data_IF_902308981936
#
_entry.id   IF_902308981936
#
_cell.length_a   1.000
_cell.length_b   1.000
_cell.length_c   1.000
_cell.angle_alpha   90.00
_cell.angle_beta   90.00
_cell.angle_gamma   90.00
#
_symmetry.space_group_name_H-M   'P 1'
#
loop_
_entity.id
_entity.type
_entity.pdbx_description
1 polymer ?
#
# COMPACT_ATOMS: atom_id res chain seq x y z
N UNK A 1 -1.96 0.25 -5.33
CA UNK A 1 -2.48 0.41 -4.37
C UNK A 1 -2.69 1.92 -4.31
N UNK A 2 -2.89 2.67 -5.46
CA UNK A 2 -2.99 4.24 -5.67
C UNK A 2 -4.26 4.34 -6.07
N UNK A 3 -4.97 5.45 -5.26
CA UNK A 3 -6.20 6.42 -5.65
C UNK A 3 -6.27 7.56 -6.95
N UNK A 4 -5.07 7.31 -7.37
CA UNK A 4 -5.43 8.61 -8.34
C UNK A 4 -4.22 7.63 -9.92
N UNK A 5 -3.74 6.78 -9.62
CA UNK A 5 -2.57 6.18 -10.50
C UNK A 5 -3.27 4.97 -11.44
N UNK A 6 -2.90 4.74 -12.34
CA UNK A 6 -2.84 3.46 -13.38
C UNK A 6 -1.59 2.67 -13.26
N UNK A 7 -1.27 1.30 -12.88
CA UNK A 7 -0.48 0.75 -13.68
C UNK A 7 0.63 0.39 -12.70
N UNK A 8 1.33 -0.55 -12.40
CA UNK A 8 2.83 -0.77 -11.35
C UNK A 8 3.54 0.39 -12.02
N UNK A 9 4.34 1.28 -11.03
CA UNK A 9 5.69 1.77 -11.42
C UNK A 9 6.18 1.25 -12.14
N UNK A 10 6.58 -0.59 -11.52
CA UNK A 10 7.31 -1.32 -12.32
C UNK A 10 6.99 -1.65 -14.11
N UNK A 11 6.34 -0.70 -14.44
CA UNK A 11 6.12 -1.28 -15.99
C UNK A 11 7.40 -1.15 -16.90
N UNK A 12 7.86 -3.11 -17.42
CA UNK A 12 8.70 -3.43 -18.25
C UNK A 12 8.87 -2.84 -19.45
N UNK A 13 9.03 -1.25 -18.98
CA UNK A 13 10.04 -0.66 -20.86
C UNK A 13 11.58 -1.67 -20.67
N UNK A 14 11.96 -2.76 -19.71
CA UNK A 14 13.13 -3.02 -19.93
C UNK A 14 12.87 -4.23 -20.92
N UNK A 15 11.72 -4.76 -20.81
CA UNK A 15 11.49 -5.66 -21.95
C UNK A 15 10.97 -4.93 -23.49
N UNK A 16 10.44 -4.12 -23.53
CA UNK A 16 10.32 -3.02 -24.81
C UNK A 16 12.13 -2.37 -25.32
N UNK A 17 13.01 -2.14 -24.14
CA UNK A 17 14.30 -2.05 -24.51
C UNK A 17 14.73 -3.13 -25.20
N UNK A 18 14.94 -4.19 -24.70
CA UNK A 18 15.08 -5.45 -25.22
C UNK A 18 14.80 -5.47 -26.53
N UNK A 19 13.34 -5.94 -26.67
CA UNK A 19 12.91 -5.82 -28.13
C UNK A 19 13.46 -4.59 -28.76
N UNK A 20 13.34 -3.46 -28.23
CA UNK A 20 14.46 -2.42 -29.67
C UNK A 20 15.26 -2.33 -29.54
N UNK A 21 15.90 -3.24 -28.95
CA UNK A 21 17.50 -3.22 -29.09
C UNK A 21 17.29 -4.76 -30.49
N UNK A 22 16.76 -6.08 -30.24
CA UNK A 22 16.67 -6.84 -30.84
C UNK A 22 16.45 -6.23 -32.31
N UNK A 23 15.55 -5.91 -32.44
CA UNK A 23 14.82 -5.35 -33.84
C UNK A 23 15.73 -4.73 -34.40
N UNK A 24 16.62 -3.69 -33.67
CA UNK A 24 17.27 -2.74 -34.68
C UNK A 24 18.93 -3.52 -35.04
N UNK A 25 18.71 -4.90 -34.11
CA UNK A 25 20.07 -6.10 -34.41
C UNK A 25 19.55 -6.77 -35.69
N UNK A 26 18.20 -7.15 -36.01
CA UNK A 26 17.85 -7.81 -37.33
C UNK A 26 18.11 -6.89 -39.11
N UNK A 27 18.04 -5.87 -38.55
CA UNK A 27 18.40 -4.53 -39.92
C UNK A 27 19.91 -4.26 -40.27
N UNK A 28 20.94 -5.14 -39.44
CA UNK A 28 22.36 -4.63 -39.74
C UNK A 28 22.91 -5.68 -39.93
N UNK A 29 22.16 -7.01 -40.59
CA UNK A 29 23.06 -8.42 -40.88
C UNK A 29 22.83 -7.87 -43.11
N UNK A 30 22.72 -7.27 -43.57
CA UNK A 30 23.03 -6.80 -44.86
C UNK A 30 24.68 -6.93 -45.46
N UNK A 31 25.12 -8.49 -45.98
CA UNK A 31 26.38 -8.33 -46.60
C UNK A 31 26.17 -7.11 -48.10
N UNK A 32 27.81 -7.00 -47.99
CA UNK A 32 28.23 -5.94 -49.42
C UNK A 32 28.07 -6.56 -50.54
N UNK A 33 27.45 -6.56 -51.08
CA UNK A 33 27.32 -7.22 -52.77
C UNK A 33 28.56 -6.40 -53.39
N UNK A 34 29.46 -6.54 -53.68
CA UNK A 34 30.66 -6.31 -54.37
C UNK A 34 29.85 -6.11 -56.35
N UNK A 35 29.91 -5.00 -56.72
CA UNK A 35 29.92 -4.71 -57.98
C UNK A 35 30.32 -3.71 -58.79
N UNK A 36 31.21 -4.33 -59.85
CA UNK A 36 32.01 -3.86 -60.85
C UNK A 36 31.57 -3.51 -61.76
N UNK A 37 31.33 -2.53 -62.72
CA UNK A 37 30.86 -1.63 -63.54
C UNK A 37 30.69 -0.26 -63.90
N UNK A 38 31.32 0.08 -64.92
CA UNK A 38 31.81 1.23 -65.64
C UNK A 38 30.68 1.87 -66.09
N UNK A 39 30.67 3.34 -66.82
CA UNK A 39 30.66 4.02 -67.74
C UNK A 39 29.30 5.67 -67.31
N UNK A 40 30.05 6.74 -67.55
CA UNK A 40 29.06 7.17 -68.68
C UNK A 40 27.58 7.85 -68.26
N UNK A 41 27.59 9.46 -68.10
CA UNK A 41 26.33 9.75 -68.38
C UNK A 41 25.98 11.33 -67.90
N UNK A 42 25.99 12.39 -68.72
CA UNK A 42 26.30 13.75 -68.61
C UNK A 42 24.46 14.46 -68.04
N UNK A 43 24.32 15.54 -67.59
CA UNK A 43 23.13 16.16 -67.26
C UNK A 43 22.23 16.08 -66.82
N UNK A 44 22.00 17.37 -65.78
CA UNK A 44 21.47 18.46 -65.87
C UNK A 44 20.00 19.07 -66.37
N UNK A 45 19.68 19.57 -65.22
CA UNK A 45 18.36 20.42 -65.59
C UNK A 45 17.19 20.52 -64.44
N UNK A 46 16.83 21.82 -63.46
CA UNK A 46 16.31 21.91 -62.72
C UNK A 46 14.58 22.15 -63.42
N UNK A 47 13.63 22.04 -62.57
CA UNK A 47 12.31 22.68 -63.02
C UNK A 47 10.96 22.42 -62.55
N UNK A 48 10.45 22.73 -61.28
CA UNK A 48 9.67 23.62 -60.95
C UNK A 48 8.51 23.56 -61.64
N UNK A 49 7.08 22.89 -60.68
CA UNK A 49 6.08 23.69 -59.99
C UNK A 49 4.51 22.72 -60.72
N UNK A 50 3.63 22.66 -60.17
CA UNK A 50 2.30 22.85 -60.33
C UNK A 50 1.06 21.85 -59.70
N UNK A 51 0.24 23.13 -58.72
CA UNK A 51 -0.66 22.68 -57.49
C UNK A 51 -2.06 22.28 -58.27
N UNK A 52 -3.07 22.07 -57.44
CA UNK A 52 -4.35 22.34 -57.75
C UNK A 52 -4.91 20.82 -59.01
N UNK A 53 -6.22 20.23 -58.40
CA UNK A 53 -7.54 20.15 -57.44
C UNK A 53 -8.17 18.78 -57.81
N UNK A 54 -9.12 18.81 -56.58
CA UNK A 54 -10.54 18.26 -56.71
C UNK A 54 -10.58 16.76 -56.92
N UNK A 55 -11.59 16.64 -55.99
CA UNK A 55 -12.65 15.19 -55.91
C UNK A 55 -13.47 15.07 -56.63
N UNK A 56 -14.70 14.68 -57.10
CA UNK A 56 -15.48 13.25 -56.46
C UNK A 56 -15.51 11.85 -57.14
N UNK A 57 -16.87 11.27 -56.27
CA UNK A 57 -17.53 9.92 -56.69
C UNK A 57 -16.60 8.96 -56.48
N UNK A 58 -16.96 7.94 -55.85
CA UNK A 58 -18.67 6.88 -55.74
C UNK A 58 -18.20 5.58 -56.56
N UNK A 59 -18.15 4.45 -55.56
CA UNK A 59 -19.45 3.64 -56.53
C UNK A 59 -18.16 2.09 -57.11
N UNK A 60 -17.52 1.39 -56.84
CA UNK A 60 -18.14 -0.07 -57.16
C UNK A 60 -17.98 -1.12 -56.60
N UNK A 61 -18.06 -2.07 -55.97
CA UNK A 61 -18.17 -3.70 -56.35
C UNK A 61 -17.17 -4.25 -56.09
N UNK A 62 -17.36 -4.99 -55.19
CA UNK A 62 -17.08 -6.69 -55.42
C UNK A 62 -15.98 -7.83 -55.63
N UNK A 63 -16.17 -8.52 -54.30
CA UNK A 63 -15.39 -10.07 -54.77
C UNK A 63 -13.85 -10.35 -54.33
N UNK A 64 -13.54 -11.04 -54.23
CA UNK A 64 -14.02 -12.48 -52.81
C UNK A 64 -12.80 -13.54 -53.04
N UNK A 65 -12.89 -14.35 -52.18
CA UNK A 65 -11.58 -15.66 -52.38
C UNK A 65 -10.59 -15.11 -51.77
N UNK A 66 -10.48 -15.87 -50.60
CA UNK A 66 -10.61 -17.70 -50.70
C UNK A 66 -9.63 -18.21 -50.50
N UNK A 67 -9.24 -19.14 -49.01
CA UNK A 67 -8.34 -20.52 -49.21
C UNK A 67 -7.12 -20.37 -48.86
N UNK A 68 -6.66 -21.36 -47.81
CA UNK A 68 -5.37 -21.65 -47.99
C UNK A 68 -4.72 -22.32 -46.67
N UNK A 69 -5.22 -23.57 -46.28
CA UNK A 69 -5.24 -24.59 -45.75
C UNK A 69 -3.67 -24.76 -45.36
N UNK A 70 -2.65 -25.20 -44.25
CA UNK A 70 -1.62 -25.66 -44.11
C UNK A 70 -2.12 -26.88 -42.83
N UNK A 71 -2.10 -28.20 -43.19
CA UNK A 71 -2.21 -29.22 -42.19
C UNK A 71 -0.35 -29.26 -41.69
N UNK A 72 0.19 -30.08 -40.58
CA UNK A 72 0.87 -30.48 -40.28
C UNK A 72 1.27 -30.15 -38.64
N UNK A 73 1.62 -31.45 -38.01
CA UNK A 73 1.21 -32.76 -37.80
C UNK A 73 1.33 -32.79 -36.13
N UNK A 74 0.55 -34.09 -35.79
CA UNK A 74 0.07 -34.46 -34.08
C UNK A 74 1.72 -35.19 -33.87
N UNK A 75 2.24 -34.80 -32.65
CA UNK A 75 2.82 -35.75 -31.69
C UNK A 75 2.47 -35.77 -30.03
N UNK A 76 2.00 -36.62 -29.87
CA UNK A 76 1.09 -37.62 -28.28
C UNK A 76 2.61 -38.18 -28.07
N UNK A 77 3.42 -38.30 -26.84
CA UNK A 77 3.91 -39.36 -26.00
C UNK A 77 3.10 -39.67 -24.90
N UNK A 78 2.53 -40.77 -24.68
CA UNK A 78 1.98 -41.79 -23.58
C UNK A 78 3.22 -42.65 -23.45
N UNK A 79 3.46 -42.88 -21.86
CA UNK A 79 3.59 -44.64 -21.77
C UNK A 79 4.45 -44.69 -20.29
N UNK A 80 4.37 -44.97 -19.25
CA UNK A 80 4.56 -46.52 -18.80
C UNK A 80 5.61 -46.14 -17.95
N UNK A 81 5.27 -46.47 -16.44
CA UNK A 81 4.98 -47.57 -15.77
C UNK A 81 5.22 -49.10 -14.77
N UNK A 82 5.00 -48.96 -13.80
CA UNK A 82 5.17 -50.19 -12.92
C UNK A 82 6.30 -49.83 -11.46
N UNK A 83 6.09 -49.73 -10.24
CA UNK A 83 4.98 -50.99 -9.68
C UNK A 83 6.13 -51.44 -8.70
N UNK A 84 5.10 -51.60 -7.56
CA UNK A 84 5.21 -52.79 -6.12
C UNK A 84 6.02 -52.80 -5.54
N UNK A 85 6.17 -52.46 -4.25
CA UNK A 85 5.50 -53.09 -3.20
C UNK A 85 5.68 -52.77 -1.85
N UNK A 86 4.05 -53.52 -1.22
CA UNK A 86 3.65 -53.41 0.56
C UNK A 86 5.13 -54.25 1.15
N UNK A 87 5.05 -53.77 2.57
CA UNK A 87 4.79 -53.70 3.73
C UNK A 87 4.31 -53.20 5.27
N UNK A 88 2.81 -54.10 5.69
CA UNK A 88 2.52 -54.07 7.17
C UNK A 88 4.37 -54.00 8.26
N UNK A 89 4.22 -53.20 9.49
CA UNK A 89 4.21 -53.83 10.83
C UNK A 89 3.59 -52.60 11.94
N UNK A 90 2.56 -53.79 12.56
CA UNK A 90 2.16 -53.17 13.75
C UNK A 90 3.23 -53.53 15.19
N UNK A 91 3.09 -52.66 16.01
CA UNK A 91 2.87 -53.20 17.47
C UNK A 91 4.45 -51.83 18.37
N UNK A 92 3.76 -51.75 19.80
CA UNK A 92 4.21 -52.01 21.16
C UNK A 92 4.88 -50.98 21.51
N UNK A 93 4.62 -50.17 22.64
CA UNK A 93 5.36 -49.52 23.75
C UNK A 93 4.86 -48.58 24.64
N UNK A 94 4.39 -49.14 25.95
CA UNK A 94 3.49 -48.85 26.95
C UNK A 94 4.75 -47.85 28.05
N UNK A 95 4.07 -47.39 28.79
CA UNK A 95 4.19 -46.92 30.19
C UNK A 95 5.13 -45.75 30.45
N UNK A 96 5.09 -44.65 31.17
CA UNK A 96 4.54 -44.62 32.47
C UNK A 96 5.21 -44.12 33.96
N UNK A 97 4.60 -43.15 34.60
CA UNK A 97 5.04 -42.57 35.82
C UNK A 97 6.15 -41.42 35.50
N UNK A 98 6.12 -40.12 36.31
CA UNK A 98 5.68 -39.96 37.43
C UNK A 98 6.67 -39.03 38.43
N UNK A 99 5.75 -38.16 39.49
CA UNK A 99 6.42 -37.10 40.52
C UNK A 99 6.98 -35.58 39.61
N UNK A 100 6.47 -34.51 40.32
CA UNK A 100 6.31 -34.79 42.05
C UNK A 100 7.23 -33.97 42.20
N UNK A 101 7.91 -32.55 42.65
CA UNK A 101 8.35 -32.03 43.68
C UNK A 101 7.68 -30.77 44.01
N UNK A 102 7.98 -30.62 45.22
CA UNK A 102 7.09 -29.50 45.88
C UNK A 102 8.39 -28.77 46.08
N UNK A 103 8.33 -27.25 46.02
CA UNK A 103 9.12 -26.32 47.30
C UNK A 103 8.31 -25.33 48.27
N UNK A 104 8.27 -25.19 49.15
CA UNK A 104 7.57 -25.21 50.32
C UNK A 104 8.17 -24.00 50.88
N UNK A 105 7.80 -22.46 51.47
CA UNK A 105 8.55 -21.78 52.57
C UNK A 105 9.58 -20.43 52.01
N UNK A 106 9.19 -19.80 52.86
CA UNK A 106 8.81 -18.95 54.16
C UNK A 106 8.18 -17.79 54.22
N UNK A 107 7.44 -17.65 55.00
CA UNK A 107 6.83 -16.35 55.96
C UNK A 107 7.86 -15.07 55.73
N UNK A 108 6.76 -14.16 56.17
CA UNK A 108 7.27 -13.10 56.99
C UNK A 108 5.57 -11.99 57.40
N UNK A 109 5.01 -12.20 58.48
CA UNK A 109 3.33 -11.73 58.46
C UNK A 109 3.88 -10.12 59.09
N UNK A 110 2.26 -9.24 58.93
CA UNK A 110 2.20 -8.47 60.29
C UNK A 110 -0.14 -8.74 60.47
N UNK A 111 -0.16 -8.22 61.33
CA UNK A 111 -1.51 -8.81 61.87
C UNK A 111 -2.10 -7.37 61.74
N UNK A 112 -3.36 -7.46 62.09
CA UNK A 112 -4.53 -6.02 62.37
C UNK A 112 -5.67 -6.06 61.51
N UNK A 113 -6.80 -6.91 62.00
CA UNK A 113 -7.47 -6.85 63.58
C UNK A 113 -8.25 -5.34 63.42
N UNK A 114 -9.83 -6.13 63.38
CA UNK A 114 -10.98 -4.86 63.10
C UNK A 114 -12.03 -5.90 63.24
N UNK A 115 -13.10 -6.46 63.49
CA UNK A 115 -14.20 -7.30 63.62
C UNK A 115 -14.89 -6.33 63.74
N UNK A 116 -16.31 -6.74 63.41
CA UNK A 116 -17.86 -6.71 64.02
C UNK A 116 -18.50 -7.04 62.58
N UNK A 117 -19.50 -7.73 62.16
CA UNK A 117 -20.32 -8.71 63.46
C UNK A 117 -22.39 -8.29 63.32
N UNK A 118 -22.61 -9.48 62.45
CA UNK A 118 -24.31 -9.78 62.93
C UNK A 118 -24.71 -9.33 62.04
N UNK A 119 -26.32 -10.24 61.64
CA UNK A 119 -27.49 -9.93 61.57
C UNK A 119 -27.90 -10.26 60.34
N UNK A 120 -28.86 -11.52 60.29
CA UNK A 120 -29.57 -12.38 58.68
C UNK A 120 -30.87 -11.70 59.32
N UNK A 121 -31.89 -12.00 58.42
CA UNK A 121 -33.54 -12.10 58.41
C UNK A 121 -34.28 -11.15 57.26
N UNK A 122 -35.22 -12.00 56.36
CA UNK A 122 -35.60 -11.82 55.42
C UNK A 122 -36.78 -10.80 55.20
N UNK A 123 -37.34 -10.90 54.48
CA UNK A 123 -38.52 -9.88 54.44
C UNK A 123 -38.84 -9.34 52.94
N UNK A 124 -40.11 -10.13 52.41
CA UNK A 124 -40.01 -9.98 51.10
C UNK A 124 -41.41 -8.51 51.62
N UNK A 125 -41.21 -7.61 50.71
CA UNK A 125 -41.95 -6.21 50.91
C UNK A 125 -41.96 -5.46 49.76
N UNK A 126 -42.86 -5.41 48.69
CA UNK A 126 -43.22 -4.50 47.85
C UNK A 126 -43.32 -3.26 47.87
N UNK A 127 -42.59 -2.25 48.13
CA UNK A 127 -42.49 -0.86 47.95
C UNK A 127 -42.12 -0.32 46.66
N UNK A 128 -43.05 0.58 46.28
CA UNK A 128 -42.73 1.63 45.42
C UNK A 128 -41.87 2.24 46.02
N UNK A 129 -40.35 2.24 45.52
CA UNK A 129 -39.23 3.23 45.70
C UNK A 129 -39.12 3.98 44.97
N UNK A 130 -39.74 5.10 45.72
CA UNK A 130 -38.95 6.38 44.97
C UNK A 130 -37.30 6.64 44.95
N UNK A 131 -37.27 6.39 43.42
CA UNK A 131 -35.27 6.42 43.06
C UNK A 131 -35.28 8.00 43.60
N UNK A 132 -34.17 7.72 44.65
CA UNK A 132 -33.58 8.93 45.72
C UNK A 132 -33.09 9.86 44.53
N UNK A 133 -33.29 11.16 44.82
CA UNK A 133 -32.97 12.07 43.64
C UNK A 133 -31.19 11.86 43.18
N UNK A 134 -30.52 11.68 44.26
CA UNK A 134 -29.35 10.72 43.80
C UNK A 134 -29.32 9.84 43.09
N UNK A 135 -29.77 8.82 43.10
CA UNK A 135 -29.74 7.59 42.33
C UNK A 135 -30.13 7.92 40.68
N UNK A 136 -31.30 9.17 40.45
CA UNK A 136 -31.94 9.65 39.75
C UNK A 136 -31.12 10.45 38.69
N UNK A 137 -29.94 11.39 39.45
CA UNK A 137 -28.86 12.12 39.13
C UNK A 137 -27.89 11.48 39.00
N UNK A 138 -27.50 9.65 39.43
CA UNK A 138 -26.20 9.23 38.99
C UNK A 138 -27.00 8.35 37.58
N UNK A 139 -28.14 8.20 37.50
CA UNK A 139 -28.49 7.21 36.28
C UNK A 139 -28.99 8.64 35.15
N UNK A 140 -29.24 9.78 35.51
CA UNK A 140 -29.28 10.69 34.27
C UNK A 140 -27.56 11.43 34.20
N UNK A 141 -27.06 11.68 34.66
CA UNK A 141 -25.26 11.56 34.73
C UNK A 141 -24.56 9.96 33.70
N UNK A 142 -24.91 9.10 33.91
CA UNK A 142 -24.32 7.94 33.54
C UNK A 142 -25.07 7.79 32.42
N UNK A 143 -26.38 8.24 31.55
CA UNK A 143 -27.17 8.18 30.64
C UNK A 143 -26.21 9.57 29.37
N UNK A 144 -25.90 10.67 30.59
CA UNK A 144 -25.64 11.84 29.77
C UNK A 144 -24.04 11.51 29.59
N UNK A 145 -23.12 10.73 30.66
CA UNK A 145 -22.10 10.25 29.35
C UNK A 145 -21.83 9.35 28.50
N UNK A 146 -22.81 8.34 28.47
CA UNK A 146 -23.20 7.03 27.65
C UNK A 146 -23.69 8.31 25.61
N UNK A 147 -24.44 9.15 26.20
CA UNK A 147 -24.82 9.79 25.07
C UNK A 147 -23.71 10.78 24.26
N UNK A 148 -23.18 11.25 25.16
CA UNK A 148 -21.85 11.71 24.81
C UNK A 148 -20.52 11.53 24.24
N UNK A 149 -20.25 10.05 24.75
CA UNK A 149 -19.46 9.14 23.63
C UNK A 149 -20.12 8.53 22.97
N UNK A 150 -21.50 8.37 22.48
CA UNK A 150 -22.16 7.84 21.23
C UNK A 150 -22.54 8.96 20.16
N UNK A 151 -22.22 10.11 20.82
CA UNK A 151 -21.87 11.47 19.99
C UNK A 151 -20.53 11.83 19.45
N UNK A 152 -19.98 11.49 20.17
CA UNK A 152 -18.68 11.53 19.72
C UNK A 152 -17.87 10.49 18.72
N UNK A 153 -18.18 9.68 18.98
CA UNK A 153 -17.86 7.90 18.16
C UNK A 153 -18.46 8.37 16.65
N UNK A 154 -19.75 8.77 16.89
CA UNK A 154 -21.10 8.77 15.54
C UNK A 154 -20.17 9.61 14.61
N UNK A 155 -19.75 11.00 15.29
CA UNK A 155 -19.12 12.24 14.47
C UNK A 155 -17.42 11.88 14.29
N UNK A 156 -17.08 10.79 14.96
CA UNK A 156 -15.73 10.78 14.31
C UNK A 156 -16.05 9.86 13.03
N UNK A 157 -16.76 8.86 12.90
CA UNK A 157 -16.86 7.91 12.08
C UNK A 157 -17.74 8.67 10.71
N UNK A 158 -18.71 9.65 10.95
CA UNK A 158 -18.78 10.62 9.74
C UNK A 158 -17.92 11.57 9.29
N UNK A 159 -17.09 12.26 10.30
CA UNK A 159 -15.95 12.98 9.49
C UNK A 159 -14.83 11.76 9.30
N UNK A 160 -14.44 10.93 8.96
CA UNK A 160 -14.09 10.08 8.33
C UNK A 160 -14.77 9.98 6.92
N UNK A 161 -15.84 9.82 6.80
CA UNK A 161 -16.79 9.22 5.35
C UNK A 161 -16.48 10.65 4.80
N UNK A 162 -16.46 11.62 5.74
CA UNK A 162 -16.94 13.23 4.68
C UNK A 162 -14.74 12.88 4.39
N UNK A 163 -14.00 13.03 4.86
CA UNK A 163 -12.99 13.21 4.20
C UNK A 163 -12.45 12.27 3.26
N UNK A 164 -13.48 11.25 3.47
CA UNK A 164 -12.91 10.39 2.32
C UNK A 164 -13.92 10.59 0.51
N UNK A 165 -14.68 10.81 1.24
CA UNK A 165 -15.81 11.75 0.04
C UNK A 165 -14.75 13.08 -0.50
N UNK A 166 -14.33 13.94 0.04
CA UNK A 166 -13.90 15.18 -0.09
C UNK A 166 -12.81 14.79 -0.54
N UNK A 167 -11.91 14.04 -0.75
CA UNK A 167 -10.21 13.50 -1.09
C UNK A 167 -10.69 12.58 -2.51
N UNK A 168 -11.71 12.03 -2.54
CA UNK A 168 -12.16 11.53 -3.70
C UNK A 168 -12.42 12.16 -4.69
N UNK A 169 -13.01 13.38 -4.13
CA UNK A 169 -13.88 14.18 -4.87
C UNK A 169 -12.94 15.42 -5.31
N UNK A 170 -11.97 15.60 -4.82
CA UNK A 170 -10.54 16.33 -5.22
C UNK A 170 -9.94 15.93 -6.28
N UNK A 171 -10.22 14.41 -6.16
CA UNK A 171 -9.75 14.03 -8.15
C UNK A 171 -9.89 14.71 -9.01
N UNK A 172 -11.46 15.03 -8.96
CA UNK A 172 -12.02 15.15 -10.25
C UNK A 172 -12.51 16.50 -10.07
N UNK A 173 -12.55 17.24 -9.21
CA UNK A 173 -12.95 18.94 -9.13
C UNK A 173 -12.94 19.75 -10.22
N UNK A 174 -11.67 19.42 -10.82
CA UNK A 174 -11.17 20.35 -11.63
C UNK A 174 -11.59 20.09 -13.13
N UNK A 175 -11.68 18.86 -13.28
CA UNK A 175 -11.99 18.06 -14.48
C UNK A 175 -13.70 18.82 -14.70
N UNK A 176 -14.61 18.30 -13.24
CA UNK A 176 -15.85 18.79 -13.69
C UNK A 176 -16.24 20.13 -13.80
N UNK A 177 -15.41 21.46 -12.84
CA UNK A 177 -15.50 22.83 -13.18
C UNK A 177 -15.26 23.01 -14.57
N UNK A 178 -14.35 22.14 -15.66
CA UNK A 178 -14.25 22.77 -16.71
C UNK A 178 -14.85 21.39 -17.88
N UNK A 179 -16.00 20.74 -17.35
CA UNK A 179 -17.10 20.08 -17.90
C UNK A 179 -16.82 19.23 -19.16
N UNK A 180 -15.28 18.79 -18.63
CA UNK A 180 -14.81 17.38 -19.13
C UNK A 180 -15.05 15.57 -18.15
N UNK A 181 -15.54 16.36 -16.51
CA UNK A 181 -15.92 15.51 -15.96
C UNK A 181 -15.37 13.98 -15.88
N UNK A 182 -15.32 12.84 -16.06
CA UNK A 182 -14.92 11.78 -16.29
C UNK A 182 -14.28 11.37 -17.15
N UNK A 183 -13.91 12.31 -18.06
CA UNK A 183 -13.36 11.65 -19.56
C UNK A 183 -11.65 12.04 -19.66
N UNK A 184 -10.88 12.88 -18.76
CA UNK A 184 -9.89 13.12 -18.98
C UNK A 184 -8.82 12.35 -18.97
N UNK A 185 -7.47 11.98 -20.02
CA UNK A 185 -6.81 11.32 -19.69
C UNK A 185 -6.00 11.26 -18.37
N UNK A 186 -6.09 10.81 -17.02
CA UNK A 186 -5.24 10.55 -16.26
C UNK A 186 -3.86 11.09 -16.14
N UNK A 187 -2.67 10.18 -17.21
CA UNK A 187 -1.55 10.92 -16.95
C UNK A 187 -1.55 11.53 -17.95
N UNK A 188 -1.87 12.67 -18.29
CA UNK A 188 -1.72 13.93 -18.69
C UNK A 188 -1.40 15.09 -17.95
N UNK A 189 0.07 15.43 -17.65
CA UNK A 189 0.95 16.40 -17.05
C UNK A 189 -0.01 17.52 -16.05
N UNK A 190 -1.07 17.89 -16.97
CA UNK A 190 -1.47 19.04 -16.44
C UNK A 190 -3.22 18.30 -15.92
N UNK A 191 -3.76 17.18 -15.87
CA UNK A 191 -4.05 16.76 -14.94
C UNK A 191 -3.61 16.52 -13.48
N UNK A 192 -2.16 15.82 -13.64
CA UNK A 192 -1.73 15.41 -12.76
C UNK A 192 -1.60 16.64 -11.58
N UNK A 193 -0.87 17.98 -12.30
CA UNK A 193 -0.72 19.21 -11.53
C UNK A 193 -1.94 19.34 -10.70
N UNK A 194 -3.27 19.56 -11.63
CA UNK A 194 -4.79 20.20 -10.29
C UNK A 194 -4.69 18.76 -9.39
N UNK A 195 -4.60 17.68 -10.09
CA UNK A 195 -4.72 16.38 -8.54
C UNK A 195 -4.38 16.77 -7.55
N UNK A 196 -2.66 17.42 -7.89
CA UNK A 196 -1.94 17.39 -6.55
C UNK A 196 -2.29 18.75 -5.78
N UNK A 197 -2.79 19.88 -6.36
CA UNK A 197 -3.26 20.89 -5.71
C UNK A 197 -5.11 20.26 -4.89
N UNK A 198 -5.89 19.40 -5.66
CA UNK A 198 -7.21 18.81 -5.13
C UNK A 198 -6.42 17.64 -3.57
N UNK A 199 -5.40 16.95 -3.88
CA UNK A 199 -5.08 16.75 -2.48
C UNK A 199 -4.48 17.04 -1.81
N UNK A 200 -3.83 18.58 -1.93
CA UNK A 200 -3.56 19.41 -0.66
C UNK A 200 -4.70 19.73 -0.37
N UNK A 201 -5.70 20.53 -0.67
CA UNK A 201 -6.96 21.31 -0.17
C UNK A 201 -7.68 19.95 0.51
N UNK A 202 -8.17 19.21 -0.25
CA UNK A 202 -8.80 17.65 0.67
C UNK A 202 -7.20 17.75 1.67
N UNK A 203 -6.59 17.67 2.17
CA UNK A 203 -5.53 17.18 2.86
C UNK A 203 -5.73 18.29 4.13
N UNK A 204 -5.73 19.93 3.77
CA UNK A 204 -6.13 20.63 4.69
C UNK A 204 -7.49 20.55 5.63
N UNK A 205 -8.81 20.72 4.74
CA UNK A 205 -9.83 20.28 5.28
C UNK A 205 -9.83 19.07 6.01
N UNK A 206 -8.70 18.11 5.98
CA UNK A 206 -9.07 16.51 6.38
C UNK A 206 -8.28 16.99 7.97
N UNK A 207 -7.24 17.90 7.84
CA UNK A 207 -6.84 18.21 9.40
C UNK A 207 -7.57 19.51 10.14
N UNK A 208 -7.86 20.36 9.27
CA UNK A 208 -9.13 21.18 10.06
C UNK A 208 -10.31 20.86 10.83
N UNK A 209 -10.41 19.53 9.89
CA UNK A 209 -11.80 18.56 10.72
C UNK A 209 -11.41 17.70 12.20
N UNK A 210 -9.77 17.54 12.05
CA UNK A 210 -9.44 16.58 12.98
C UNK A 210 -9.25 17.45 14.05
N UNK A 211 -8.69 18.73 13.79
CA UNK A 211 -8.83 19.73 15.23
C UNK A 211 -10.16 20.15 15.52
N UNK A 212 -10.95 20.43 14.94
CA UNK A 212 -12.33 20.54 15.55
C UNK A 212 -12.79 19.44 15.93
N UNK A 213 -12.63 18.74 16.09
CA UNK A 213 -12.86 17.23 17.05
C UNK A 213 -11.95 16.99 18.16
N UNK A 214 -10.78 17.81 17.66
CA UNK A 214 -10.29 17.69 19.19
C UNK A 214 -10.25 18.23 20.09
N UNK A 215 -10.76 19.89 19.78
CA UNK A 215 -11.25 20.82 20.29
C UNK A 215 -12.56 20.14 21.20
N UNK A 216 -13.32 19.76 20.54
CA UNK A 216 -14.34 18.97 21.54
C UNK A 216 -13.82 17.87 22.27
N UNK A 217 -13.22 17.10 21.93
CA UNK A 217 -12.77 15.59 22.72
C UNK A 217 -11.83 15.94 23.93
N UNK A 218 -10.60 17.72 23.90
CA UNK A 218 -10.25 17.87 25.31
C UNK A 218 -11.14 19.03 26.01
N UNK A 219 -12.55 19.52 25.21
CA UNK A 219 -13.75 19.47 26.26
C UNK A 219 -14.18 19.01 27.50
N UNK A 220 -14.29 17.62 26.45
CA UNK A 220 -15.22 16.31 27.02
C UNK A 220 -14.22 15.76 28.15
N UNK A 221 -12.71 16.30 28.07
CA UNK A 221 -11.53 15.43 28.90
C UNK A 221 -10.90 16.02 29.60
N UNK A 222 -11.16 17.62 29.76
CA UNK A 222 -9.65 18.21 30.08
C UNK A 222 -10.74 18.63 31.95
N UNK A 223 -9.54 18.26 32.65
CA UNK A 223 -9.50 18.81 34.19
C UNK A 223 -9.56 20.30 34.59
N UNK A 224 -9.74 20.86 35.20
CA UNK A 224 -10.35 22.00 35.71
C UNK A 224 -9.62 23.31 35.21
N UNK A 225 -9.70 23.69 34.51
CA UNK A 225 -8.69 25.20 34.29
C UNK A 225 -7.92 25.91 35.44
N UNK A 226 -6.69 25.87 35.42
CA UNK A 226 -5.52 26.27 36.11
C UNK A 226 -4.71 25.82 36.54
N UNK A 227 -4.38 24.74 35.69
CA UNK A 227 -2.71 24.04 36.32
C UNK A 227 -2.21 24.76 34.74
N UNK A 228 -0.90 25.10 34.78
CA UNK A 228 -0.31 25.87 33.67
C UNK A 228 0.54 24.36 33.07
N UNK A 229 0.81 23.99 32.10
CA UNK A 229 0.79 22.69 31.21
C UNK A 229 2.88 23.06 30.81
N UNK A 230 3.74 21.73 31.04
CA UNK A 230 5.17 22.22 31.41
C UNK A 230 4.92 22.16 29.57
N UNK A 231 6.34 22.95 28.48
CA UNK A 231 6.57 22.27 27.26
C UNK A 231 6.08 21.31 26.53
N UNK A 232 7.15 20.00 27.75
CA UNK A 232 6.51 18.87 26.96
C UNK A 232 5.21 18.28 26.38
N UNK A 233 4.49 18.93 27.76
CA UNK A 233 2.89 18.33 27.72
C UNK A 233 2.43 18.87 26.68
N UNK A 234 2.50 20.26 26.39
CA UNK A 234 2.30 21.19 25.20
C UNK A 234 2.50 20.42 23.67
N UNK A 235 3.94 20.12 23.83
CA UNK A 235 4.36 19.68 22.14
C UNK A 235 3.50 18.36 21.91
N UNK A 236 3.52 16.92 23.30
CA UNK A 236 2.69 15.83 23.27
C UNK A 236 1.38 15.89 22.69
N UNK A 237 0.70 17.20 23.35
CA UNK A 237 -0.66 17.83 23.38
C UNK A 237 -0.80 19.03 22.43
N UNK A 238 0.22 18.81 20.75
CA UNK A 238 -0.46 19.65 19.84
C UNK A 238 -1.10 18.81 18.66
N UNK A 239 -1.56 19.64 18.11
CA UNK A 239 -2.48 18.64 16.66
C UNK A 239 -1.21 18.42 15.50
N UNK A 240 -0.12 18.48 15.46
CA UNK A 240 1.04 18.17 14.85
C UNK A 240 1.50 17.22 15.37
N UNK A 241 1.61 17.01 16.79
CA UNK A 241 2.11 15.54 17.53
C UNK A 241 1.18 14.39 17.15
N UNK A 242 0.21 14.87 17.60
CA UNK A 242 -1.24 14.34 17.05
C UNK A 242 -0.69 13.33 15.62
N UNK A 243 -0.87 13.92 14.33
CA UNK A 243 -0.91 13.38 13.14
C UNK A 243 0.40 13.06 12.68
N UNK A 244 1.52 12.37 13.49
CA UNK A 244 2.42 12.04 13.73
C UNK A 244 3.85 12.81 13.19
N UNK A 245 3.53 14.06 12.98
CA UNK A 245 4.91 14.99 12.78
C UNK A 245 5.65 15.05 13.72
N UNK A 246 6.63 14.13 13.65
CA UNK A 246 7.65 14.14 14.97
C UNK A 246 9.16 13.62 14.56
N UNK A 247 10.11 14.37 15.48
CA UNK A 247 11.50 14.53 15.06
C UNK A 247 12.06 13.18 15.75
N UNK A 248 11.64 12.81 16.81
CA UNK A 248 12.08 11.51 17.88
C UNK A 248 12.27 10.13 17.40
N UNK A 249 13.91 9.96 17.19
CA UNK A 249 14.01 8.58 16.46
C UNK A 249 13.30 7.91 15.18
N UNK A 250 13.20 9.67 14.26
CA UNK A 250 12.85 9.69 13.17
C UNK A 250 13.86 8.62 11.94
N UNK A 251 15.14 8.15 12.44
CA UNK A 251 15.58 7.05 11.56
C UNK A 251 15.27 5.71 11.84
N UNK A 252 14.92 5.33 12.91
CA UNK A 252 13.91 4.46 13.25
C UNK A 252 12.79 4.13 12.63
N UNK A 253 12.05 5.35 12.62
CA UNK A 253 10.76 5.36 11.96
C UNK A 253 10.78 5.44 10.59
N UNK A 254 11.57 5.67 10.07
CA UNK A 254 12.28 5.36 8.45
C UNK A 254 12.65 4.34 7.63
N UNK A 255 13.60 3.59 8.75
CA UNK A 255 14.44 2.82 8.23
C UNK A 255 13.42 1.09 8.86
N UNK A 256 12.97 0.94 9.89
CA UNK A 256 12.87 -0.28 10.45
C UNK A 256 11.45 -0.87 9.97
N UNK A 257 10.08 -0.07 9.47
CA UNK A 257 9.52 -0.51 8.99
C UNK A 257 9.50 -0.67 7.65
N UNK A 258 9.79 0.35 7.28
CA UNK A 258 10.71 -0.57 5.30
C UNK A 258 11.22 -1.92 5.47
N UNK A 259 12.34 -1.61 6.44
CA UNK A 259 12.83 -3.15 6.00
C UNK A 259 12.24 -4.16 6.55
N UNK A 260 11.31 -4.27 7.42
CA UNK A 260 10.22 -5.23 7.83
C UNK A 260 9.62 -5.44 6.45
N UNK A 261 9.07 -4.23 5.65
CA UNK A 261 8.16 -4.24 4.55
C UNK A 261 9.13 -4.88 3.48
N UNK A 262 10.36 -4.92 3.69
CA UNK A 262 10.67 -5.39 2.69
C UNK A 262 11.41 -6.95 2.49
N UNK A 263 10.57 -7.92 3.75
CA UNK A 263 11.05 -8.94 3.95
C UNK A 263 10.20 -10.01 3.12
N UNK A 264 8.72 -9.75 3.29
CA UNK A 264 7.79 -10.34 1.77
C UNK A 264 8.48 -10.36 0.67
N UNK A 265 9.20 -9.15 0.26
CA UNK A 265 9.67 -8.84 -1.29
C UNK A 265 10.72 -9.69 -1.54
N UNK A 266 11.49 -10.38 -0.52
CA UNK A 266 12.66 -10.77 -0.82
C UNK A 266 13.34 -11.77 -2.31
N UNK A 267 12.29 -12.39 -2.50
CA UNK A 267 12.41 -12.95 -3.56
C UNK A 267 12.45 -12.23 -4.72
N UNK A 268 11.45 -11.61 -5.16
CA UNK A 268 11.51 -10.74 -5.97
C UNK A 268 12.52 -9.81 -6.02
N UNK A 269 13.01 -9.00 -4.47
CA UNK A 269 14.34 -8.54 -4.78
C UNK A 269 15.78 -9.38 -5.20
N UNK A 270 15.53 -10.73 -4.72
CA UNK A 270 17.05 -11.72 -4.92
C UNK A 270 16.78 -11.80 -6.29
N UNK A 271 15.54 -12.22 -7.31
CA UNK A 271 15.39 -11.65 -8.55
C UNK A 271 16.27 -10.59 -9.45
N UNK A 272 16.14 -9.95 -8.82
CA UNK A 272 16.32 -8.37 -9.50
C UNK A 272 18.27 -8.69 -9.23
N UNK A 273 18.48 -8.58 -8.24
CA UNK A 273 20.05 -8.97 -8.35
C UNK A 273 20.22 -9.89 -9.15
N UNK A 274 19.88 -11.11 -9.29
CA UNK A 274 20.64 -12.19 -9.94
C UNK A 274 20.27 -11.85 -11.65
N UNK A 275 18.85 -10.90 -11.83
CA UNK A 275 19.33 -10.25 -13.62
C UNK A 275 20.15 -9.35 -13.55
N UNK A 276 20.73 -8.50 -12.26
CA UNK A 276 21.43 -7.04 -12.67
C UNK A 276 23.27 -8.00 -12.36
N UNK A 277 23.16 -9.00 -11.71
CA UNK A 277 24.57 -9.73 -11.70
C UNK A 277 24.87 -10.53 -12.59
N UNK A 278 23.76 -10.99 -13.65
CA UNK A 278 24.14 -11.37 -14.67
C UNK A 278 24.31 -10.69 -16.04
N UNK A 279 23.41 -9.53 -16.01
CA UNK A 279 23.69 -8.26 -17.23
C UNK A 279 25.37 -7.77 -17.33
N UNK A 280 25.49 -7.80 -15.23
CA UNK A 280 27.49 -7.84 -15.24
C UNK A 280 28.16 -8.69 -15.73
N UNK A 281 27.84 -9.83 -15.54
CA UNK A 281 28.72 -10.81 -15.90
C UNK A 281 28.35 -11.03 -17.39
N UNK A 282 27.74 -11.15 -18.34
CA UNK A 282 27.05 -10.67 -19.99
C UNK A 282 28.33 -9.38 -20.37
N UNK A 283 28.15 -8.48 -19.73
CA UNK A 283 29.19 -7.28 -20.20
C UNK A 283 30.48 -7.65 -19.45
N UNK A 284 30.99 -8.64 -19.00
CA UNK A 284 32.30 -8.85 -18.84
C UNK A 284 33.00 -10.06 -19.75
N UNK A 285 32.58 -11.09 -19.30
CA UNK A 285 32.59 -11.96 -19.74
C UNK A 285 32.97 -12.68 -21.39
N UNK A 286 31.21 -12.02 -21.59
CA UNK A 286 30.94 -12.16 -23.51
C UNK A 286 30.82 -11.12 -24.25
N UNK A 287 30.95 -9.58 -24.13
CA UNK A 287 31.44 -8.45 -24.68
C UNK A 287 32.70 -8.36 -24.60
N UNK A 288 33.32 -8.57 -23.39
CA UNK A 288 34.76 -8.51 -23.10
C UNK A 288 35.15 -7.05 -22.72
N UNK A 289 34.31 -6.66 -21.69
CA UNK A 289 34.83 -5.17 -21.45
C UNK A 289 35.22 -5.27 -20.51
N UNK A 290 36.03 -4.42 -20.06
CA UNK A 290 36.21 -4.41 -18.68
C UNK A 290 35.49 -4.25 -17.53
N UNK A 291 36.08 -5.02 -16.33
CA UNK A 291 34.88 -4.79 -15.07
C UNK A 291 34.94 -3.37 -14.67
N UNK A 292 35.90 -2.78 -14.60
CA UNK A 292 36.04 -1.18 -13.88
C UNK A 292 34.50 -0.53 -15.11
N UNK A 293 35.00 -1.07 -16.19
CA UNK A 293 33.99 0.01 -17.52
C UNK A 293 32.57 -0.68 -17.33
N UNK A 294 32.93 -1.87 -16.92
CA UNK A 294 31.27 -2.36 -16.79
C UNK A 294 30.37 -2.18 -15.82
N UNK A 295 31.38 -1.87 -14.71
CA UNK A 295 30.65 -1.13 -13.17
C UNK A 295 30.13 0.69 -13.63
N UNK A 296 31.04 1.14 -14.28
CA UNK A 296 31.53 2.42 -14.90
C UNK A 296 29.59 2.70 -15.72
N UNK A 297 29.50 1.76 -16.23
CA UNK A 297 27.72 1.51 -17.38
C UNK A 297 26.90 1.29 -16.50
N UNK A 298 26.97 0.30 -15.62
CA UNK A 298 26.09 0.20 -14.63
C UNK A 298 25.85 0.94 -13.88
N UNK A 299 26.60 2.55 -13.39
CA UNK A 299 26.79 3.53 -12.32
C UNK A 299 26.08 4.43 -13.66
N UNK A 300 26.50 4.95 -14.68
CA UNK A 300 25.43 5.59 -15.36
C UNK A 300 24.00 5.12 -15.83
N UNK A 301 23.85 4.43 -15.79
CA UNK A 301 22.64 3.35 -15.98
C UNK A 301 21.70 3.86 -14.80
N UNK A 302 22.62 3.66 -13.30
CA UNK A 302 21.65 4.01 -12.25
C UNK A 302 21.35 5.07 -12.29
N UNK A 303 22.43 6.33 -12.32
CA UNK A 303 22.32 7.45 -12.35
C UNK A 303 21.43 8.07 -13.32
N UNK A 304 21.39 7.39 -14.81
CA UNK A 304 20.53 8.40 -16.04
C UNK A 304 19.06 7.91 -15.05
N UNK A 305 18.25 6.75 -14.92
CA UNK A 305 18.08 5.92 -14.54
C UNK A 305 16.93 7.08 -13.33
N UNK A 306 17.86 7.25 -12.45
CA UNK A 306 17.48 7.96 -11.15
C UNK A 306 16.69 9.83 -11.80
N UNK A 307 17.31 10.09 -12.77
CA UNK A 307 17.54 11.56 -13.18
C UNK A 307 16.16 11.50 -14.06
N UNK A 308 16.20 10.29 -14.86
CA UNK A 308 14.73 10.20 -15.29
C UNK A 308 13.59 9.87 -14.61
N UNK A 309 13.42 9.52 -13.36
CA UNK A 309 12.32 9.29 -12.31
C UNK A 309 12.45 10.63 -11.38
N UNK A 310 13.32 11.43 -11.69
CA UNK A 310 13.20 12.94 -10.45
C UNK A 310 12.72 13.73 -11.85
N UNK A 311 12.68 13.70 -13.28
CA UNK A 311 11.87 14.24 -14.19
C UNK A 311 10.44 13.81 -14.36
N UNK A 312 10.32 12.81 -14.50
CA UNK A 312 8.94 12.43 -14.76
C UNK A 312 7.79 12.15 -13.31
N UNK A 313 6.83 13.37 -13.82
CA UNK A 313 5.67 13.65 -13.24
C UNK A 313 4.81 12.22 -12.40
N UNK A 314 5.08 11.65 -13.52
CA UNK A 314 4.16 9.91 -13.33
C UNK A 314 4.96 9.00 -11.64
N UNK A 315 6.17 9.48 -11.82
CA UNK A 315 7.19 8.65 -10.80
C UNK A 315 6.62 9.88 -9.31
N UNK A 316 6.84 11.00 -9.22
CA UNK A 316 6.25 12.14 -8.57
C UNK A 316 5.12 11.58 -7.72
N UNK A 317 4.33 11.53 -8.95
CA UNK A 317 2.63 11.18 -8.33
C UNK A 317 2.77 9.77 -7.25
N UNK A 318 3.47 9.00 -8.22
CA UNK A 318 2.62 7.28 -7.49
C UNK A 318 4.13 7.05 -6.33
N UNK A 319 5.22 7.84 -5.97
CA UNK A 319 6.06 7.38 -5.18
C UNK A 319 6.29 8.32 -4.22
N UNK A 320 5.65 9.77 -4.64
CA UNK A 320 6.00 11.09 -3.30
C UNK A 320 4.65 11.54 -3.05
N UNK A 321 3.75 12.24 -4.29
CA UNK A 321 2.47 12.39 -3.72
C UNK A 321 1.38 11.99 -3.23
N UNK A 322 1.67 10.36 -4.11
CA UNK A 322 -0.05 9.52 -3.33
C UNK A 322 0.30 8.86 -2.24
N UNK A 323 1.57 8.54 -1.89
CA UNK A 323 1.96 7.73 -0.66
C UNK A 323 1.63 8.93 0.45
N UNK A 324 2.31 10.62 0.34
CA UNK A 324 2.42 11.37 1.23
C UNK A 324 0.48 11.68 1.95
N UNK A 325 0.15 12.10 0.27
CA UNK A 325 -2.14 12.37 0.65
C UNK A 325 -2.69 11.38 1.51
N UNK A 326 -2.62 9.79 0.70
CA UNK A 326 -3.23 8.90 1.48
C UNK A 326 -2.95 8.78 2.50
N UNK A 327 -1.66 8.61 2.95
CA UNK A 327 -1.43 8.03 4.49
C UNK A 327 -1.45 9.23 5.15
N UNK A 328 -1.78 10.71 5.00
CA UNK A 328 -1.99 11.98 6.02
C UNK A 328 -3.24 11.55 6.09
N UNK A 329 -3.97 11.50 4.94
CA UNK A 329 -5.28 11.53 5.11
C UNK A 329 -6.13 10.07 5.82
N UNK A 330 -5.63 9.26 5.81
CA UNK A 330 -6.52 7.74 5.88
C UNK A 330 -5.65 7.12 6.87
N UNK A 331 -4.43 7.85 7.28
CA UNK A 331 -3.81 7.22 8.99
C UNK A 331 -3.89 8.28 9.99
N UNK A 332 -3.23 9.65 9.34
CA UNK A 332 -3.01 10.44 10.61
C UNK A 332 -4.64 11.07 11.15
N UNK A 333 -4.74 11.45 9.92
CA UNK A 333 -6.79 11.94 9.93
C UNK A 333 -7.27 10.54 10.61
N UNK A 334 -7.71 9.83 9.73
CA UNK A 334 -8.86 8.93 10.06
C UNK A 334 -8.42 8.44 11.61
N UNK A 335 -7.16 7.49 11.72
CA UNK A 335 -6.96 7.25 12.69
C UNK A 335 -7.47 8.08 14.01
N UNK A 336 -7.10 9.61 13.92
CA UNK A 336 -6.55 10.36 15.10
C UNK A 336 -8.02 11.04 15.31
N UNK A 337 -8.98 10.74 14.29
CA UNK A 337 -10.71 10.93 14.65
C UNK A 337 -11.40 10.01 15.40
N UNK A 338 -10.92 8.86 14.74
CA UNK A 338 -11.77 7.70 15.56
C UNK A 338 -11.04 7.65 16.99
N UNK A 339 -9.97 7.60 17.16
CA UNK A 339 -9.44 7.57 18.53
C UNK A 339 -10.12 8.85 20.00
N UNK A 340 -10.29 9.79 19.13
CA UNK A 340 -11.17 11.09 19.18
C UNK A 340 -12.64 10.85 19.80
N UNK A 341 -13.26 10.18 18.98
CA UNK A 341 -14.29 9.28 18.94
C UNK A 341 -14.54 8.06 20.00
N UNK A 342 -13.49 8.03 20.76
CA UNK A 342 -13.16 6.94 22.00
C UNK A 342 -13.25 5.51 21.06
N UNK A 343 -12.83 5.01 20.27
CA UNK A 343 -11.99 3.81 19.49
C UNK A 343 -10.66 3.04 20.26
N UNK A 344 -11.21 2.03 20.83
CA UNK A 344 -9.66 1.33 21.05
C UNK A 344 -8.88 1.54 20.00
N UNK A 345 -7.39 1.04 20.15
CA UNK A 345 -6.63 1.19 18.91
C UNK A 345 -6.47 0.06 18.56
N UNK A 346 -6.94 -1.26 18.38
CA UNK A 346 -6.70 -2.09 17.69
C UNK A 346 -8.08 -1.81 16.95
N UNK A 347 -9.13 -1.56 17.50
CA UNK A 347 -10.36 -1.27 16.76
C UNK A 347 -10.10 0.02 15.40
N UNK A 348 -9.54 1.31 15.77
CA UNK A 348 -9.00 1.84 14.66
C UNK A 348 -8.31 1.00 13.52
N UNK A 349 -7.15 0.10 13.92
CA UNK A 349 -6.61 -0.64 13.06
C UNK A 349 -7.49 -1.32 12.32
N UNK A 350 -8.27 -2.03 12.51
CA UNK A 350 -9.28 -2.74 11.34
C UNK A 350 -10.12 -2.06 10.73
N UNK A 351 -10.47 -1.14 11.36
CA UNK A 351 -12.02 -0.12 11.43
C UNK A 351 -11.39 0.94 9.90
N UNK A 352 -10.42 1.85 10.40
CA UNK A 352 -10.02 2.78 9.75
C UNK A 352 -9.54 2.60 8.43
N UNK A 353 -9.04 1.29 7.95
CA UNK A 353 -8.90 1.23 6.62
C UNK A 353 -10.05 0.44 5.77
N UNK A 354 -11.32 0.62 6.08
CA UNK A 354 -12.55 0.46 5.38
C UNK A 354 -13.04 1.83 4.41
N UNK A 355 -12.36 2.64 5.17
CA UNK A 355 -12.68 4.36 4.46
C UNK A 355 -11.81 4.32 3.52
N UNK A 356 -10.42 3.72 3.11
CA UNK A 356 -8.62 3.62 2.04
C UNK A 356 -9.54 2.96 0.93
N UNK A 357 -10.41 1.67 1.76
CA UNK A 357 -10.84 0.70 0.67
C UNK A 357 -11.91 1.17 0.00
N UNK A 358 -13.17 1.99 0.57
CA UNK A 358 -14.20 2.52 0.01
C UNK A 358 -13.65 3.41 -1.13
N UNK A 359 -12.60 4.50 -0.84
CA UNK A 359 -12.39 5.46 -1.85
C UNK A 359 -11.96 4.89 -3.36
N UNK A 360 -11.57 3.67 -3.52
CA UNK A 360 -11.36 3.09 -4.92
C UNK A 360 -12.51 2.49 -5.37
N UNK A 361 -13.72 2.59 -4.83
CA UNK A 361 -14.93 2.43 -5.09
C UNK A 361 -14.66 2.98 -6.73
N UNK A 362 -14.48 4.63 -6.53
CA UNK A 362 -14.37 5.47 -7.72
C UNK A 362 -14.32 5.02 -9.39
N UNK A 363 -12.91 3.63 -9.13
CA UNK A 363 -12.65 3.38 -10.60
C UNK A 363 -13.36 2.32 -10.92
N UNK A 364 -14.72 1.78 -10.23
CA UNK A 364 -16.03 1.10 -10.91
C UNK A 364 -16.19 2.23 -12.04
N UNK A 365 -16.35 3.45 -12.09
CA UNK A 365 -17.00 3.97 -13.02
C UNK A 365 -16.31 4.48 -14.52
N UNK A 366 -14.92 4.48 -13.90
CA UNK A 366 -13.57 4.37 -14.89
C UNK A 366 -13.96 2.79 -15.87
N UNK A 367 -13.66 1.79 -15.42
CA UNK A 367 -14.18 0.88 -15.48
C UNK A 367 -14.93 0.31 -16.70
N UNK A 368 -16.37 0.35 -15.93
CA UNK A 368 -17.59 0.42 -17.02
C UNK A 368 -17.45 1.28 -18.00
N UNK A 369 -17.60 2.70 -17.58
CA UNK A 369 -18.18 3.47 -18.64
C UNK A 369 -17.08 4.19 -19.61
N UNK A 370 -16.08 4.51 -19.38
CA UNK A 370 -15.18 4.64 -19.98
C UNK A 370 -14.24 3.46 -20.81
N UNK A 371 -13.55 2.87 -20.44
CA UNK A 371 -12.64 1.63 -20.66
C UNK A 371 -13.83 0.51 -21.08
N UNK A 372 -15.06 0.76 -20.89
CA UNK A 372 -16.93 -0.23 -21.70
C UNK A 372 -16.06 -1.46 -21.30
N UNK A 373 -15.76 -1.78 -20.11
CA UNK A 373 -15.37 -2.95 -19.70
C UNK A 373 -16.54 -3.77 -18.99
N UNK A 374 -16.94 -5.05 -18.99
CA UNK A 374 -18.42 -5.66 -18.76
C UNK A 374 -18.85 -5.36 -16.80
N UNK A 375 -19.75 -5.02 -16.50
CA UNK A 375 -20.03 -4.45 -15.11
C UNK A 375 -19.75 -5.64 -13.94
N UNK A 376 -19.45 -7.30 -14.60
CA UNK A 376 -18.80 -8.14 -13.83
C UNK A 376 -17.68 -7.84 -13.44
N UNK A 377 -16.71 -7.31 -14.64
CA UNK A 377 -15.39 -7.10 -14.68
C UNK A 377 -14.89 -6.35 -14.05
N UNK A 378 -15.38 -4.50 -14.13
CA UNK A 378 -15.77 -3.90 -13.20
C UNK A 378 -15.81 -4.31 -11.28
N UNK A 379 -17.17 -4.84 -11.02
CA UNK A 379 -16.79 -5.95 -9.84
C UNK A 379 -16.00 -6.24 -9.24
N UNK A 380 -15.06 -7.20 -9.97
CA UNK A 380 -14.20 -8.25 -9.47
C UNK A 380 -12.98 -7.08 -9.59
N UNK A 381 -12.92 -6.39 -10.11
CA UNK A 381 -11.47 -5.44 -10.29
C UNK A 381 -11.04 -4.60 -9.13
N UNK A 382 -12.63 -3.81 -8.82
CA UNK A 382 -13.09 -2.77 -7.67
C UNK A 382 -12.71 -3.43 -6.23
N UNK A 383 -13.58 -4.60 -6.42
CA UNK A 383 -13.53 -5.72 -5.10
C UNK A 383 -12.07 -6.32 -4.83
N UNK A 384 -10.92 -6.74 -5.93
CA UNK A 384 -9.97 -7.20 -5.29
C UNK A 384 -9.35 -5.95 -5.00
N UNK A 385 -9.28 -4.93 -6.05
CA UNK A 385 -8.81 -3.50 -5.67
C UNK A 385 -8.70 -3.52 -3.46
N UNK A 386 -10.37 -3.72 -3.82
CA UNK A 386 -10.70 -2.88 -2.10
C UNK A 386 -10.22 -3.95 -1.01
N UNK A 387 -10.01 -5.13 -0.97
CA UNK A 387 -9.86 -6.09 -0.83
C UNK A 387 -8.26 -6.44 -0.20
N UNK A 388 -7.11 -5.89 -1.50
CA UNK A 388 -6.04 -5.80 -1.19
C UNK A 388 -5.11 -4.47 -0.41
N UNK A 389 -6.21 -3.33 -0.92
CA UNK A 389 -5.81 -2.52 -0.36
C UNK A 389 -6.85 -2.03 1.13
N UNK A 390 -7.42 -2.80 1.57
CA UNK A 390 -7.89 -2.97 2.79
C UNK A 390 -6.59 -3.96 3.36
N UNK A 391 -6.48 -4.66 3.25
CA UNK A 391 -5.45 -5.25 4.30
C UNK A 391 -3.77 -4.44 4.27
N UNK A 392 -3.96 -3.62 3.57
CA UNK A 392 -2.25 -2.90 3.37
C UNK A 392 -2.50 -1.49 4.22
N UNK A 393 -3.65 -1.17 4.46
CA UNK A 393 -4.34 -0.22 5.40
C UNK A 393 -4.37 -0.38 6.67
N UNK A 394 -4.68 -2.08 7.45
CA UNK A 394 -4.95 -2.25 8.34
C UNK A 394 -2.80 -2.45 8.72
N UNK A 395 -2.26 -2.98 7.97
CA UNK A 395 -0.60 -2.48 8.27
C UNK A 395 0.02 -1.45 8.62
N UNK A 396 -0.60 -0.67 7.83
CA UNK A 396 -0.42 0.67 7.44
C UNK A 396 -0.82 1.32 8.83
N UNK A 397 -1.82 1.33 8.68
CA UNK A 397 -2.29 1.45 10.68
C UNK A 397 -2.04 1.00 11.62
N UNK A 398 -1.46 0.05 11.44
CA UNK A 398 -0.85 -0.91 12.66
C UNK A 398 0.87 -0.08 12.35
N UNK A 399 1.24 0.05 11.92
CA UNK A 399 2.77 1.07 11.82
C UNK A 399 2.51 2.32 12.19
N UNK A 400 1.47 3.03 11.77
CA UNK A 400 1.03 4.32 12.17
C UNK A 400 1.13 4.55 13.59
N UNK A 401 0.02 3.30 14.39
CA UNK A 401 0.08 3.86 15.80
C UNK A 401 1.17 2.81 16.75
N UNK A 402 2.01 2.09 16.25
CA UNK A 402 2.88 1.28 17.13
C UNK A 402 4.07 2.42 16.92
N UNK A 403 4.44 3.25 15.11
CA UNK A 403 5.16 4.39 15.31
C UNK A 403 5.19 5.55 16.15
N UNK A 404 3.72 5.77 16.04
CA UNK A 404 2.97 7.05 16.50
C UNK A 404 3.94 8.44 15.00
N UNK A 405 4.58 7.69 14.12
CA UNK A 405 5.13 8.56 13.12
C UNK A 405 4.39 8.56 11.57
N UNK A 406 4.17 9.86 10.81
CA UNK A 406 3.34 9.66 9.78
C UNK A 406 4.21 9.33 8.60
N UNK A 407 5.59 9.53 9.03
CA UNK A 407 6.74 8.81 7.68
C UNK A 407 6.78 7.42 7.47
N UNK A 408 6.23 6.81 8.75
CA UNK A 408 6.96 5.45 8.57
C UNK A 408 5.66 5.12 7.68
N UNK A 409 4.34 5.22 7.66
CA UNK A 409 3.36 4.34 6.08
C UNK A 409 3.94 5.14 5.29
N UNK A 410 3.80 6.07 5.35
CA UNK A 410 4.66 7.02 4.40
C UNK A 410 5.33 6.13 3.06
N UNK A 411 6.85 5.90 3.81
CA UNK A 411 7.81 4.98 3.21
C UNK A 411 7.09 4.00 2.77
N UNK A 412 6.74 2.98 3.61
CA UNK A 412 6.18 1.43 3.29
C UNK A 412 5.34 1.61 2.08
N UNK A 413 4.37 2.69 2.15
CA UNK A 413 3.22 3.15 1.11
C UNK A 413 4.06 3.42 -0.27
N UNK A 414 5.52 4.26 0.32
CA UNK A 414 6.22 4.38 -1.40
C UNK A 414 7.02 3.37 -1.68
N UNK A 415 7.54 2.68 -0.71
CA UNK A 415 8.32 1.16 -0.97
C UNK A 415 7.14 0.05 -2.07
N UNK A 416 6.02 0.07 -1.41
CA UNK A 416 5.44 -1.12 -1.81
C UNK A 416 4.47 -0.42 -3.52
N UNK A 417 4.96 0.62 -3.42
CA UNK A 417 4.01 1.51 -5.06
C UNK A 417 5.48 0.85 -5.87
N UNK A 418 6.27 1.22 -5.49
CA UNK A 418 7.68 0.87 -6.09
C UNK A 418 7.74 -0.37 -6.30
N UNK A 419 7.34 -1.48 -5.82
CA UNK A 419 7.72 -2.88 -5.40
C UNK A 419 6.78 -3.13 -6.31
N UNK A 420 5.29 -3.16 -6.61
CA UNK A 420 4.14 -3.64 -6.89
C UNK A 420 3.86 -4.85 -6.19
N UNK A 421 3.00 -5.59 -6.86
CA UNK A 421 2.79 -6.75 -6.35
C UNK A 421 3.47 -7.75 -7.48
N UNK A 422 3.95 -8.53 -6.54
CA UNK A 422 5.08 -9.74 -7.14
C UNK A 422 4.38 -10.46 -8.47
N UNK A 423 5.13 -10.41 -9.75
CA UNK A 423 4.83 -11.00 -10.91
C UNK A 423 5.36 -12.39 -10.58
N UNK A 424 4.56 -12.87 -10.06
CA UNK A 424 4.36 -14.46 -9.93
C UNK A 424 5.34 -15.11 -10.84
N UNK A 425 4.29 -15.06 -12.55
CA UNK A 425 4.56 -15.56 -13.39
C UNK A 425 6.14 -15.28 -13.75
N UNK A 426 6.55 -13.78 -13.91
CA UNK A 426 7.79 -13.84 -13.91
C UNK A 426 8.97 -14.48 -13.36
N UNK A 427 8.53 -14.09 -12.08
CA UNK A 427 9.40 -15.74 -10.59
C UNK A 427 9.50 -17.04 -11.16
N UNK A 428 8.23 -17.86 -11.79
CA UNK A 428 8.12 -19.21 -11.92
C UNK A 428 8.73 -19.42 -13.64
N UNK A 429 8.90 -18.12 -14.28
CA UNK A 429 10.08 -18.17 -15.70
C UNK A 429 11.29 -17.81 -15.37
N UNK A 430 11.84 -17.91 -14.04
CA UNK A 430 13.04 -17.39 -14.13
C UNK A 430 13.95 -18.72 -13.95
N UNK A 431 15.38 -18.86 -14.54
CA UNK A 431 15.95 -19.57 -14.09
C UNK A 431 16.04 -20.76 -13.02
N UNK A 432 15.94 -19.68 -12.15
CA UNK A 432 16.24 -20.04 -10.38
C UNK A 432 14.68 -19.93 -9.77
N UNK A 433 14.21 -20.42 -10.10
CA UNK A 433 12.56 -20.19 -9.73
C UNK A 433 12.56 -21.10 -8.44
N UNK A 434 12.88 -22.01 -7.95
CA UNK A 434 12.76 -22.61 -6.46
C UNK A 434 13.76 -22.05 -5.79
N UNK A 435 14.46 -21.17 -5.71
CA UNK A 435 15.46 -20.61 -5.23
C UNK A 435 14.87 -19.39 -5.17
N UNK A 436 14.09 -18.98 -5.75
CA UNK A 436 13.52 -17.57 -5.43
C UNK A 436 12.01 -17.54 -4.76
N UNK A 437 11.58 -18.63 -4.67
CA UNK A 437 10.46 -19.06 -4.70
C UNK A 437 10.85 -19.73 -2.87
N UNK A 438 11.37 -20.41 -2.28
CA UNK A 438 12.12 -20.64 -0.79
C UNK A 438 12.25 -19.13 -0.59
N UNK A 439 13.41 -18.19 -0.59
CA UNK A 439 13.31 -17.05 -0.17
C UNK A 439 12.07 -15.86 -0.06
N UNK A 440 11.34 -16.16 -1.40
CA UNK A 440 9.91 -15.67 -1.08
C UNK A 440 9.28 -16.27 0.34
N UNK A 441 9.14 -17.30 0.60
CA UNK A 441 8.45 -17.89 1.60
C UNK A 441 8.99 -17.78 2.74
N UNK A 442 10.54 -18.01 2.83
CA UNK A 442 11.17 -17.72 4.27
C UNK A 442 11.35 -15.76 4.59
N UNK A 443 10.76 -15.23 3.84
CA UNK A 443 10.90 -13.56 3.38
C UNK A 443 9.39 -13.45 4.86
N UNK A 444 8.37 -14.10 3.58
CA UNK A 444 7.10 -13.66 4.52
C UNK A 444 7.04 -14.55 6.03
N UNK A 445 7.73 -15.29 6.57
CA UNK A 445 7.60 -16.19 7.60
C UNK A 445 8.48 -15.21 8.55
N UNK A 446 9.72 -15.08 7.98
CA UNK A 446 10.19 -13.90 8.52
C UNK A 446 9.22 -12.43 9.24
N UNK A 447 8.74 -12.03 8.30
CA UNK A 447 8.15 -11.12 8.16
C UNK A 447 6.62 -10.68 9.57
N UNK A 448 6.42 -12.09 9.07
CA UNK A 448 4.96 -12.67 10.72
C UNK A 448 5.59 -12.83 12.31
N UNK A 449 6.94 -12.97 12.06
CA UNK A 449 7.87 -13.69 13.30
C UNK A 449 8.55 -12.25 13.85
N UNK A 450 8.77 -11.25 12.80
CA UNK A 450 9.10 -10.04 13.72
C UNK A 450 8.77 -8.93 13.42
N UNK A 451 7.39 -8.78 12.91
CA UNK A 451 7.26 -7.38 12.73
C UNK A 451 6.41 -6.28 14.00
N UNK A 452 5.87 -7.06 14.60
CA UNK A 452 5.67 -7.05 16.13
C UNK A 452 6.60 -6.57 17.03
N UNK A 453 7.83 -7.04 17.23
CA UNK A 453 9.00 -7.06 17.82
C UNK A 453 9.41 -5.53 17.27
N UNK A 454 9.82 -5.51 15.99
CA UNK A 454 10.83 -3.99 15.71
C UNK A 454 9.46 -3.10 15.52
N UNK A 455 8.33 -3.46 15.05
CA UNK A 455 7.45 -2.25 14.90
C UNK A 455 6.93 -2.06 16.42
N UNK A 456 7.89 -2.77 17.12
CA UNK A 456 6.91 -1.86 18.50
C UNK A 456 7.15 -0.57 19.26
N UNK A 457 6.62 0.09 20.04
CA UNK A 457 6.37 1.35 20.68
C UNK A 457 7.61 1.83 21.17
N UNK A 458 7.97 0.49 21.83
CA UNK A 458 9.95 1.30 22.55
C UNK A 458 10.74 1.27 21.94
N UNK A 459 10.63 0.69 20.43
CA UNK A 459 11.40 1.36 19.60
C UNK A 459 11.44 2.54 18.92
N UNK A 460 10.51 3.39 19.67
CA UNK A 460 10.43 4.60 19.11
C UNK A 460 9.71 5.59 20.13
N UNK A 461 9.90 4.89 21.14
CA UNK A 461 9.96 5.90 22.54
C UNK A 461 11.02 6.33 23.30
N UNK A 462 11.29 7.74 23.71
CA UNK A 462 12.53 7.85 24.61
C UNK A 462 12.04 6.93 26.31
N UNK A 463 13.27 6.85 26.97
CA UNK A 463 13.20 7.06 28.00
C UNK A 463 12.79 8.17 29.23
N UNK A 464 11.58 8.47 29.67
CA UNK A 464 11.01 9.38 29.87
C UNK A 464 9.66 9.52 29.32
N UNK A 465 9.67 9.48 28.02
CA UNK A 465 8.25 9.80 27.56
C UNK A 465 7.53 8.98 28.16
N UNK A 466 6.26 9.29 29.25
CA UNK A 466 5.03 8.79 29.19
C UNK A 466 4.14 9.12 28.25
N UNK A 467 4.71 8.13 27.33
CA UNK A 467 3.95 8.49 25.94
C UNK A 467 3.14 6.45 26.59
N UNK A 468 2.20 6.73 27.51
CA UNK A 468 1.19 5.74 27.26
C UNK A 468 0.86 6.03 25.86
N UNK A 469 1.38 4.90 25.07
CA UNK A 469 0.65 4.90 23.12
C UNK A 469 -0.10 4.00 23.71
N UNK A 470 -1.24 5.52 23.68
CA UNK A 470 -3.13 4.88 23.92
C UNK A 470 -3.87 4.69 25.78
#
# INVERSE_FOLDING_TARGET
MMLWGGGEVRHDREEDRRRGGARMRRGRSGKPRRTVGSARGRGGGDGVVGSVGDHPDEEEHGYSGGVGDHHDDDEQCDGGGGGGDHHDDDEHGDGGGGGGDHYDGEEHGNRGGGGGGGGGGGGGGGGGGTLTMESIAFMAMGMGSSRLVSEAAATSVLSCALITVLFVGSLYAWSFMSGKGITEERDDPAVIKRRFMGVGLASIAAILLVDRNRERYNAITTRPSGVSRSWEERRVGSLAYDLGFRVDHLLQASLLPVAVTALPFSGPLLMDLMDWVSDLKWKVYIQGIPFSAALSLERQRVISGLLEMAADLIYWRNLVVAPIGEELVFRACNCRLLLYGGFHPSSVIFFSPLFFGAAHLHHFVNIVYRQRRPVVHGIITVGVQMCYTTVFGWYAAFVFLQTGHLISPVLVHSFCNYMGLPNVMRMVQHHHCRLIGIVSIAGVLAFLLVMFSIVSPSSYSGRGDGIQQW
#
